data_IF_613733132276
#
_entry.id   IF_613733132276
#
_cell.length_a   1.000
_cell.length_b   1.000
_cell.length_c   1.000
_cell.angle_alpha   90.00
_cell.angle_beta   90.00
_cell.angle_gamma   90.00
#
_symmetry.space_group_name_H-M   'P 1'
#
loop_
_entity.id
_entity.type
_entity.pdbx_description
1 polymer ?
#
# COMPACT_ATOMS: atom_id res chain seq x y z
N UNK A 1 14.36 20.61 -4.74
CA UNK A 1 13.17 19.94 -3.89
C UNK A 1 12.05 21.01 -3.53
N UNK A 2 10.48 20.58 -3.50
CA UNK A 2 9.63 21.21 -2.98
C UNK A 2 9.49 20.93 -1.80
N UNK A 3 8.75 22.12 -0.70
CA UNK A 3 8.61 21.58 0.67
C UNK A 3 7.30 21.48 0.64
N UNK A 4 6.89 20.21 1.34
CA UNK A 4 5.87 19.27 1.12
C UNK A 4 4.46 20.56 2.43
N UNK A 5 5.36 21.49 3.07
CA UNK A 5 4.52 21.93 3.75
C UNK A 5 4.37 23.48 3.56
N UNK A 6 4.73 23.81 2.72
CA UNK A 6 4.72 25.05 2.03
C UNK A 6 3.94 25.60 0.34
N UNK A 7 5.12 24.66 -0.28
CA UNK A 7 4.49 24.21 -1.44
C UNK A 7 5.93 25.03 -2.58
N UNK A 8 7.05 25.25 -1.45
CA UNK A 8 7.95 26.31 -2.27
C UNK A 8 9.15 25.84 -2.58
N UNK A 9 9.62 25.77 -4.14
CA UNK A 9 10.64 25.25 -4.67
C UNK A 9 11.92 25.85 -3.69
N UNK A 10 12.58 24.47 -3.45
CA UNK A 10 14.16 24.95 -2.23
C UNK A 10 15.26 24.25 -2.99
N UNK A 11 16.67 24.75 -3.11
CA UNK A 11 17.68 23.92 -3.97
C UNK A 11 17.65 22.51 -2.92
N UNK A 12 18.18 21.62 -3.59
CA UNK A 12 18.25 20.31 -2.60
C UNK A 12 19.52 20.40 -1.57
N UNK A 13 20.55 21.58 -1.38
CA UNK A 13 21.73 21.81 -0.73
C UNK A 13 20.53 21.79 1.02
N UNK A 14 19.98 22.74 1.08
CA UNK A 14 19.41 23.65 1.58
C UNK A 14 19.10 23.11 2.53
N UNK A 15 19.10 22.87 3.60
CA UNK A 15 18.76 21.84 5.21
C UNK A 15 17.34 22.40 5.98
N UNK A 16 16.94 23.48 5.64
CA UNK A 16 15.70 24.00 5.56
C UNK A 16 15.03 24.83 4.81
N UNK A 17 13.10 24.96 5.17
CA UNK A 17 12.78 26.07 3.97
C UNK A 17 12.76 27.05 4.48
N UNK A 18 13.94 28.19 3.32
CA UNK A 18 13.76 29.42 3.58
C UNK A 18 12.26 30.66 3.51
N UNK A 19 11.32 30.00 3.53
CA UNK A 19 10.02 30.51 3.28
C UNK A 19 9.11 29.76 4.50
N UNK A 20 9.29 28.81 5.21
CA UNK A 20 8.02 28.36 6.12
C UNK A 20 9.27 27.37 7.49
N UNK A 21 10.77 27.76 7.59
CA UNK A 21 11.88 27.17 8.79
C UNK A 21 11.58 26.03 8.75
N UNK A 22 10.64 24.92 8.07
CA UNK A 22 10.69 23.33 7.75
C UNK A 22 11.98 22.59 7.68
N UNK A 23 12.07 21.64 8.41
CA UNK A 23 13.87 21.30 8.09
C UNK A 23 13.44 20.09 7.09
N UNK A 24 13.94 19.75 5.74
CA UNK A 24 13.68 19.22 4.81
C UNK A 24 14.64 18.27 4.67
N UNK A 25 15.97 18.30 5.41
CA UNK A 25 16.60 17.21 5.79
C UNK A 25 16.08 16.04 6.72
N UNK A 26 15.21 16.30 7.33
CA UNK A 26 14.28 15.21 8.73
C UNK A 26 13.10 14.70 7.55
N UNK A 27 12.63 15.21 6.64
CA UNK A 27 11.56 14.95 5.47
C UNK A 27 12.19 14.52 4.61
N UNK A 28 13.14 14.92 4.04
CA UNK A 28 14.20 13.70 3.39
C UNK A 28 13.95 12.26 3.60
N UNK A 29 15.21 12.43 4.84
CA UNK A 29 14.99 10.94 5.70
C UNK A 29 14.12 10.37 5.89
N UNK A 30 12.54 10.82 6.43
CA UNK A 30 11.70 10.36 6.67
C UNK A 30 11.01 9.77 4.88
N UNK A 31 11.12 10.00 4.02
CA UNK A 31 10.77 9.78 2.65
C UNK A 31 11.26 8.66 2.43
N UNK A 32 12.60 9.06 2.38
CA UNK A 32 13.43 7.94 1.80
C UNK A 32 13.88 6.69 2.62
N UNK A 33 13.05 6.54 3.24
CA UNK A 33 12.50 4.88 3.74
C UNK A 33 13.97 3.63 4.37
N UNK A 34 13.62 3.55 5.21
CA UNK A 34 14.19 2.21 6.08
C UNK A 34 12.88 1.61 5.98
N UNK A 35 12.25 1.42 5.69
CA UNK A 35 10.64 1.44 5.72
C UNK A 35 10.17 -0.02 5.03
N UNK A 36 11.14 0.10 3.95
CA UNK A 36 10.53 -1.04 2.67
C UNK A 36 10.81 -2.32 2.53
N UNK A 37 11.46 -2.73 3.63
CA UNK A 37 12.08 -4.07 4.33
C UNK A 37 10.60 -4.25 5.05
N UNK A 38 10.21 -3.37 6.05
CA UNK A 38 9.35 -3.56 6.83
C UNK A 38 7.72 -3.55 6.94
N UNK A 39 7.58 -2.85 5.74
CA UNK A 39 5.96 -3.16 5.42
C UNK A 39 5.69 -4.14 4.46
N UNK A 40 6.38 -4.99 3.25
CA UNK A 40 6.84 -6.09 3.01
C UNK A 40 6.14 -7.79 3.70
N UNK A 41 7.19 -7.28 5.08
CA UNK A 41 6.95 -8.40 5.92
C UNK A 41 5.33 -8.64 7.01
N UNK A 42 5.27 -6.90 6.56
CA UNK A 42 3.91 -6.91 7.76
C UNK A 42 2.57 -7.56 6.39
N UNK A 43 2.92 -7.10 5.32
CA UNK A 43 1.52 -7.53 4.00
C UNK A 43 1.52 -9.23 4.44
N UNK A 44 2.65 -9.69 4.00
CA UNK A 44 2.62 -11.20 4.48
C UNK A 44 2.10 -11.94 5.52
N UNK A 45 1.95 -11.14 6.36
CA UNK A 45 1.62 -11.77 7.90
C UNK A 45 0.39 -10.79 8.05
N UNK A 46 -0.05 -10.21 7.61
CA UNK A 46 -1.31 -9.39 7.03
C UNK A 46 -2.33 -10.62 5.77
N UNK A 47 -1.79 -11.04 4.84
CA UNK A 47 -2.47 -12.00 3.93
C UNK A 47 -2.74 -13.03 4.60
N UNK A 48 -1.82 -13.75 5.32
CA UNK A 48 -2.15 -15.00 6.19
C UNK A 48 -3.24 -14.61 7.03
N UNK A 49 -3.18 -13.96 8.02
CA UNK A 49 -4.12 -13.64 9.27
C UNK A 49 -5.21 -13.24 7.91
N UNK A 50 -5.62 -13.01 6.78
CA UNK A 50 -6.76 -12.97 6.45
C UNK A 50 -7.43 -14.06 5.81
N UNK A 51 -6.34 -14.91 5.56
CA UNK A 51 -6.96 -16.44 4.67
C UNK A 51 -6.66 -17.24 5.74
N UNK A 52 -6.39 -17.11 7.10
CA UNK A 52 -7.19 -17.99 8.20
C UNK A 52 -8.65 -17.40 8.66
N UNK A 53 -8.92 -15.85 8.87
CA UNK A 53 -10.34 -15.36 9.16
C UNK A 53 -11.04 -16.12 7.94
N UNK A 54 -10.99 -15.75 7.02
CA UNK A 54 -12.15 -16.17 5.92
C UNK A 54 -12.32 -17.46 6.21
N UNK A 55 -11.62 -18.57 6.37
CA UNK A 55 -12.39 -19.90 6.61
C UNK A 55 -12.96 -20.24 7.96
N UNK A 56 -12.59 -19.06 9.16
CA UNK A 56 -13.34 -19.46 9.82
C UNK A 56 -14.44 -18.84 9.62
N UNK A 57 -15.01 -17.62 8.81
CA UNK A 57 -16.11 -17.27 8.79
C UNK A 57 -16.52 -17.81 7.54
N UNK A 58 -16.49 -18.28 6.89
CA UNK A 58 -16.88 -18.96 5.44
C UNK A 58 -16.84 -20.48 5.75
N UNK A 59 -16.92 -21.23 6.98
CA UNK A 59 -16.25 -22.40 6.94
C UNK A 59 -17.34 -23.25 7.00
N UNK A 60 -19.19 -22.29 6.46
CA UNK A 60 -20.03 -23.28 6.20
C UNK A 60 -20.63 -23.25 4.81
N UNK A 61 -19.98 -22.15 4.05
CA UNK A 61 -20.80 -21.86 2.67
C UNK A 61 -20.27 -22.80 1.35
N UNK A 62 -19.42 -23.15 1.89
CA UNK A 62 -18.31 -24.12 -0.24
C UNK A 62 -18.36 -25.46 0.02
N UNK A 63 -19.89 -26.08 -0.06
CA UNK A 63 -20.27 -27.45 -0.70
C UNK A 63 -21.05 -26.72 -2.10
N UNK A 64 -20.29 -26.58 -3.27
CA UNK A 64 -20.84 -26.68 -4.47
C UNK A 64 -21.32 -25.35 -4.83
N UNK A 65 -20.35 -24.35 -5.02
CA UNK A 65 -20.20 -23.67 -6.45
C UNK A 65 -19.46 -24.22 -7.73
N UNK A 66 -20.33 -24.48 -8.34
CA UNK A 66 -19.54 -25.00 -9.70
C UNK A 66 -19.10 -24.07 -10.90
N UNK A 67 -17.80 -24.08 -10.55
CA UNK A 67 -16.79 -23.28 -10.85
C UNK A 67 -17.12 -23.13 -12.73
N UNK A 68 -17.62 -24.43 -12.94
CA UNK A 68 -18.07 -24.21 -14.63
C UNK A 68 -18.76 -23.75 -15.58
N UNK A 69 -19.71 -22.73 -14.65
CA UNK A 69 -20.84 -22.08 -15.16
C UNK A 69 -20.51 -19.96 -15.19
N UNK A 70 -19.08 -19.75 -14.68
CA UNK A 70 -18.80 -18.67 -14.88
C UNK A 70 -17.55 -18.42 -15.72
N UNK A 71 -16.57 -19.82 -16.92
CA UNK A 71 -16.35 -19.76 -17.96
C UNK A 71 -17.34 -19.83 -18.85
N UNK A 72 -18.57 -20.54 -18.75
CA UNK A 72 -19.55 -20.38 -19.54
C UNK A 72 -20.29 -19.02 -20.53
N UNK A 73 -20.32 -18.14 -19.11
CA UNK A 73 -20.67 -16.73 -18.84
C UNK A 73 -19.81 -15.99 -20.40
N UNK A 74 -18.77 -16.05 -20.32
CA UNK A 74 -18.22 -15.53 -21.18
C UNK A 74 -17.65 -15.98 -22.49
N UNK A 75 -18.26 -17.14 -22.18
CA UNK A 75 -18.16 -17.51 -24.31
C UNK A 75 -19.57 -16.67 -25.31
N UNK A 76 -20.55 -16.24 -24.55
CA UNK A 76 -21.98 -15.40 -24.77
C UNK A 76 -21.56 -14.71 -25.24
N UNK A 77 -21.01 -13.74 -24.80
CA UNK A 77 -20.73 -12.35 -25.78
C UNK A 77 -19.37 -12.17 -26.62
N UNK A 78 -18.83 -13.27 -27.45
CA UNK A 78 -18.16 -13.15 -28.53
C UNK A 78 -18.98 -13.45 -29.51
#
# INVERSE_FOLDING_TARGET
MFCPKCGKGNSSEIKYCASCGTNLEAISRALTGREEDFFTKIDGGIDQLFARYTEHVFGDSCKASNENTVVRSWRLLG
#
